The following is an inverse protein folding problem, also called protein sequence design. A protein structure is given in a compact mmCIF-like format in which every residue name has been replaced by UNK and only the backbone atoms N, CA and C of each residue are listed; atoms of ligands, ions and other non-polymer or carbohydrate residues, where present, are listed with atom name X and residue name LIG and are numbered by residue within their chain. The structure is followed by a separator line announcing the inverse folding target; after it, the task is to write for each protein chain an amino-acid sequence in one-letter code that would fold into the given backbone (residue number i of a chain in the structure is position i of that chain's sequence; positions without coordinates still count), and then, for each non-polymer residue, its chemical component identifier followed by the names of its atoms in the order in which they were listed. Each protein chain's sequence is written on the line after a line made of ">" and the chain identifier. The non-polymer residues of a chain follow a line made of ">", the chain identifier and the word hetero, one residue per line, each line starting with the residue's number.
data_IF_825553989731
#
_entry.id   IF_825553989731
#
_cell.length_a   1.000
_cell.length_b   1.000
_cell.length_c   1.000
_cell.angle_alpha   90.00
_cell.angle_beta   90.00
_cell.angle_gamma   90.00
#
_symmetry.space_group_name_H-M   'P 1'
#
loop_
_entity.id
_entity.type
_entity.pdbx_description
1 polymer ?
#
# COMPACT_ATOMS: atom_id res chain seq x y z
N UNK A 1 -36.95 -30.84 39.99
CA UNK A 1 -35.33 -31.84 40.63
C UNK A 1 -34.13 -30.40 40.94
N UNK A 2 -34.64 -29.78 42.13
CA UNK A 2 -33.72 -28.97 43.49
C UNK A 2 -33.06 -28.23 42.71
N UNK A 3 -33.84 -26.64 42.58
CA UNK A 3 -32.89 -25.65 42.52
C UNK A 3 -31.86 -25.49 43.44
N UNK A 4 -30.66 -25.43 43.11
CA UNK A 4 -29.64 -25.16 44.30
C UNK A 4 -29.26 -23.69 44.09
N UNK A 5 -30.17 -23.11 45.32
CA UNK A 5 -30.38 -21.51 45.18
C UNK A 5 -28.83 -20.82 45.81
N UNK A 6 -27.78 -22.12 46.10
CA UNK A 6 -26.61 -21.31 47.15
C UNK A 6 -25.09 -22.08 46.47
N UNK A 7 -24.76 -21.84 44.94
CA UNK A 7 -23.54 -22.32 44.74
C UNK A 7 -22.76 -22.02 45.03
N UNK A 8 -21.33 -22.19 45.23
CA UNK A 8 -20.47 -21.70 46.26
C UNK A 8 -19.27 -21.32 44.54
N UNK A 9 -18.22 -20.63 45.19
CA UNK A 9 -17.24 -20.23 44.16
C UNK A 9 -16.62 -21.49 43.50
N UNK A 10 -16.67 -22.40 43.99
CA UNK A 10 -15.97 -23.55 43.62
C UNK A 10 -16.77 -24.01 42.46
N UNK A 11 -18.07 -24.19 42.57
CA UNK A 11 -19.18 -24.91 42.05
C UNK A 11 -19.73 -24.39 40.57
N UNK A 12 -19.19 -22.70 40.93
CA UNK A 12 -19.42 -21.76 39.63
C UNK A 12 -17.92 -21.62 39.06
N UNK A 13 -17.17 -22.22 39.66
CA UNK A 13 -15.73 -22.45 38.76
C UNK A 13 -15.77 -23.09 37.73
N UNK A 14 -16.15 -24.53 38.49
CA UNK A 14 -16.24 -25.69 37.67
C UNK A 14 -17.61 -25.90 36.87
N UNK A 15 -18.65 -24.76 36.84
CA UNK A 15 -19.19 -24.71 35.89
C UNK A 15 -19.42 -24.01 34.92
N UNK A 16 -18.22 -23.00 34.82
CA UNK A 16 -18.09 -21.82 33.79
C UNK A 16 -16.67 -22.40 33.43
N UNK A 17 -16.30 -23.59 33.69
CA UNK A 17 -14.68 -23.93 33.59
C UNK A 17 -13.43 -22.70 33.18
N UNK A 18 -13.57 -22.30 34.35
CA UNK A 18 -12.28 -21.19 34.55
C UNK A 18 -12.17 -21.70 36.33
N UNK A 19 -10.92 -20.78 36.52
CA UNK A 19 -10.27 -20.49 37.91
C UNK A 19 -10.66 -19.86 39.17
N UNK A 20 -10.78 -20.39 40.57
CA UNK A 20 -11.07 -19.54 41.38
C UNK A 20 -11.00 -18.01 41.48
N UNK A 21 -9.72 -17.70 40.73
CA UNK A 21 -9.23 -16.65 40.88
C UNK A 21 -9.76 -15.77 39.70
N UNK A 22 -10.33 -16.38 38.78
CA UNK A 22 -11.36 -16.10 37.31
C UNK A 22 -12.75 -15.45 38.33
N UNK A 23 -12.89 -16.48 39.03
CA UNK A 23 -14.90 -16.17 39.71
C UNK A 23 -14.52 -14.70 40.44
N UNK A 24 -13.37 -14.33 41.16
CA UNK A 24 -13.41 -13.47 42.26
C UNK A 24 -13.27 -11.74 40.98
N UNK A 25 -12.38 -12.25 40.16
CA UNK A 25 -12.54 -10.80 39.00
C UNK A 25 -14.19 -10.65 38.55
N UNK A 26 -14.49 -11.69 37.89
CA UNK A 26 -15.63 -11.35 37.80
C UNK A 26 -17.31 -11.12 38.66
N UNK A 27 -16.33 -11.15 40.27
CA UNK A 27 -17.45 -10.68 40.92
C UNK A 27 -16.87 -8.84 41.48
N UNK A 28 -15.72 -8.80 40.65
CA UNK A 28 -15.15 -7.29 41.22
C UNK A 28 -15.37 -6.32 40.03
N UNK A 29 -15.45 -7.21 39.05
CA UNK A 29 -15.80 -6.16 37.80
C UNK A 29 -17.51 -5.79 37.51
N UNK A 30 -17.97 -6.85 38.66
CA UNK A 30 -19.41 -6.75 38.84
C UNK A 30 -20.12 -7.55 37.51
N UNK A 31 -19.70 -8.18 36.71
CA UNK A 31 -19.94 -9.44 35.42
C UNK A 31 -20.75 -9.88 35.82
N UNK A 32 -20.75 -10.70 37.28
CA UNK A 32 -21.76 -11.87 37.49
C UNK A 32 -22.45 -11.20 39.41
N UNK A 33 -23.79 -12.03 39.18
CA UNK A 33 -24.66 -11.43 40.52
C UNK A 33 -24.04 -12.77 41.63
N UNK A 34 -23.76 -12.06 42.62
CA UNK A 34 -23.21 -12.74 43.79
C UNK A 34 -23.89 -12.11 44.49
N UNK A 35 -24.52 -13.16 46.21
CA UNK A 35 -24.37 -12.57 47.51
C UNK A 35 -23.72 -13.13 48.33
N UNK A 36 -24.08 -12.18 49.37
CA UNK A 36 -23.14 -13.17 50.67
C UNK A 36 -23.92 -13.33 52.11
N UNK A 37 -23.78 -14.73 52.66
CA UNK A 37 -23.87 -15.53 53.30
C UNK A 37 -22.88 -15.62 54.59
N UNK A 38 -22.69 -14.55 55.54
CA UNK A 38 -21.45 -14.13 56.72
C UNK A 38 -20.59 -14.08 55.24
N UNK A 39 -19.25 -14.12 55.53
CA UNK A 39 -17.76 -14.36 55.35
C UNK A 39 -17.96 -14.82 53.91
N UNK A 40 -18.91 -15.62 53.34
CA UNK A 40 -18.99 -16.96 52.34
C UNK A 40 -19.82 -15.72 51.17
N UNK A 41 -18.95 -16.40 49.80
CA UNK A 41 -19.66 -15.53 49.02
C UNK A 41 -20.84 -16.74 48.15
N UNK A 42 -21.81 -16.64 47.56
CA UNK A 42 -23.12 -17.45 47.56
C UNK A 42 -23.34 -16.78 45.97
N UNK A 43 -23.67 -17.99 45.30
CA UNK A 43 -24.29 -17.37 43.49
C UNK A 43 -25.62 -18.59 43.69
N UNK A 44 -27.39 -18.15 43.11
CA UNK A 44 -28.16 -18.56 42.52
C UNK A 44 -27.83 -19.35 41.06
N UNK A 45 -28.49 -19.93 40.83
CA UNK A 45 -28.57 -20.48 39.09
C UNK A 45 -28.99 -19.56 38.42
N UNK A 46 -30.11 -18.44 38.76
CA UNK A 46 -30.17 -17.38 38.02
C UNK A 46 -29.20 -16.46 37.94
N UNK A 47 -27.98 -16.14 38.73
CA UNK A 47 -27.23 -15.69 38.24
C UNK A 47 -26.09 -15.81 37.21
N UNK A 48 -25.45 -17.30 37.15
CA UNK A 48 -24.69 -17.81 36.61
C UNK A 48 -25.68 -18.11 35.27
N UNK A 49 -26.65 -18.35 34.59
CA UNK A 49 -27.54 -18.32 33.54
C UNK A 49 -27.43 -17.21 33.11
N UNK A 50 -27.66 -16.01 33.78
CA UNK A 50 -27.85 -14.59 33.25
C UNK A 50 -26.37 -14.01 32.87
N UNK A 51 -25.66 -14.36 33.19
CA UNK A 51 -24.09 -14.57 33.03
C UNK A 51 -23.78 -14.94 31.92
N UNK A 52 -24.27 -16.45 31.57
CA UNK A 52 -23.95 -17.10 30.35
C UNK A 52 -24.70 -16.49 29.27
N UNK A 53 -26.12 -15.92 29.22
CA UNK A 53 -26.91 -15.01 28.17
C UNK A 53 -26.76 -14.11 27.91
N UNK A 54 -25.61 -13.03 28.95
CA UNK A 54 -24.60 -11.75 28.66
C UNK A 54 -23.73 -12.08 27.73
N UNK A 55 -23.00 -13.23 28.15
CA UNK A 55 -22.12 -13.31 27.61
C UNK A 55 -22.13 -14.10 26.71
N UNK A 56 -23.21 -15.01 26.19
CA UNK A 56 -23.46 -15.67 24.74
C UNK A 56 -23.86 -14.99 23.81
N UNK A 57 -23.33 -14.93 23.08
CA UNK A 57 -23.96 -14.12 21.60
C UNK A 57 -24.22 -15.25 20.70
N UNK A 58 -25.54 -14.85 20.23
CA UNK A 58 -26.63 -15.91 20.14
C UNK A 58 -26.34 -15.40 18.41
N UNK A 59 -26.25 -17.40 17.92
CA UNK A 59 -25.37 -16.85 16.29
C UNK A 59 -26.99 -16.40 15.65
N UNK A 60 -26.40 -14.85 14.99
CA UNK A 60 -27.36 -14.41 13.89
C UNK A 60 -27.47 -15.24 12.76
N UNK A 61 -28.74 -15.56 12.47
CA UNK A 61 -29.39 -15.90 11.43
C UNK A 61 -28.71 -14.95 10.17
N UNK A 62 -28.56 -15.08 9.16
CA UNK A 62 -28.10 -13.94 7.73
C UNK A 62 -29.65 -13.25 7.65
N UNK A 63 -30.05 -12.13 8.35
CA UNK A 63 -29.92 -11.04 7.53
C UNK A 63 -29.03 -10.54 6.73
N UNK A 64 -29.40 -10.84 5.43
CA UNK A 64 -29.36 -10.28 4.04
C UNK A 64 -29.34 -8.41 4.11
N UNK A 65 -28.10 -8.08 4.99
CA UNK A 65 -27.85 -6.66 4.67
C UNK A 65 -26.60 -6.54 4.49
N UNK A 66 -25.86 -6.91 3.16
CA UNK A 66 -23.96 -6.98 3.09
C UNK A 66 -24.06 -5.04 3.25
N UNK A 67 -23.35 -5.09 4.09
CA UNK A 67 -21.97 -4.59 4.88
C UNK A 67 -20.81 -5.41 4.41
N UNK A 68 -19.84 -5.69 3.78
CA UNK A 68 -18.82 -6.84 4.21
C UNK A 68 -18.19 -6.22 5.12
N UNK A 69 -18.23 -6.57 6.43
CA UNK A 69 -17.46 -6.70 7.56
C UNK A 69 -16.39 -7.64 7.14
N UNK A 70 -15.18 -7.48 6.97
CA UNK A 70 -13.95 -8.54 7.02
C UNK A 70 -13.72 -9.41 7.79
N UNK A 71 -14.09 -10.46 8.07
CA UNK A 71 -13.83 -11.70 8.48
C UNK A 71 -11.95 -11.76 9.04
N UNK A 72 -12.18 -11.02 9.93
CA UNK A 72 -10.50 -10.64 10.65
C UNK A 72 -9.66 -11.85 10.66
N UNK A 73 -9.93 -13.18 10.92
CA UNK A 73 -9.88 -14.65 11.06
C UNK A 73 -9.14 -15.37 9.73
N UNK A 74 -9.72 -14.78 8.95
CA UNK A 74 -8.71 -15.26 7.40
C UNK A 74 -7.41 -14.25 7.21
N UNK A 75 -7.80 -13.36 7.92
CA UNK A 75 -6.59 -12.07 6.89
C UNK A 75 -5.13 -12.20 8.06
N UNK A 76 -5.15 -12.58 9.44
CA UNK A 76 -4.52 -12.05 10.18
C UNK A 76 -3.97 -13.66 10.84
N UNK A 77 -4.03 -14.72 10.45
CA UNK A 77 -3.46 -15.78 11.10
C UNK A 77 -1.26 -15.75 10.44
N UNK A 78 -0.69 -15.11 11.69
CA UNK A 78 0.92 -15.35 11.75
C UNK A 78 1.42 -16.37 12.02
N UNK A 79 -0.04 -17.55 12.17
CA UNK A 79 0.71 -19.07 12.03
C UNK A 79 0.67 -19.83 10.87
N UNK A 80 0.07 -19.24 9.66
CA UNK A 80 0.09 -20.13 8.52
C UNK A 80 2.13 -19.85 8.33
N UNK A 81 2.11 -21.04 8.27
CA UNK A 81 3.42 -21.13 8.28
C UNK A 81 4.42 -20.64 7.47
N UNK A 82 5.59 -20.57 7.97
CA UNK A 82 7.02 -19.89 6.98
C UNK A 82 6.93 -20.65 5.98
N UNK A 83 6.52 -21.11 4.63
CA UNK A 83 6.71 -22.29 3.78
C UNK A 83 8.37 -21.47 3.77
N UNK A 84 9.44 -22.27 3.41
CA UNK A 84 10.63 -22.44 3.66
C UNK A 84 11.38 -21.32 2.56
N UNK A 85 10.68 -20.99 1.35
CA UNK A 85 10.99 -20.26 0.34
C UNK A 85 11.89 -18.50 0.90
N UNK A 86 12.52 -18.43 -0.20
CA UNK A 86 12.78 -16.47 -0.23
C UNK A 86 11.97 -15.84 -0.75
N UNK A 87 11.45 -15.04 0.20
CA UNK A 87 9.81 -14.24 0.33
C UNK A 87 9.43 -13.96 -0.90
N UNK A 88 8.24 -13.52 -1.71
CA UNK A 88 8.10 -13.04 -2.67
C UNK A 88 8.07 -11.73 -2.44
N UNK A 89 8.96 -10.47 -3.09
CA UNK A 89 9.08 -9.47 -2.85
C UNK A 89 8.70 -8.30 -3.97
N UNK A 90 7.76 -7.74 -3.70
CA UNK A 90 7.12 -6.44 -5.17
C UNK A 90 7.90 -5.02 -4.67
N UNK A 91 8.56 -4.71 -5.62
CA UNK A 91 9.05 -3.55 -5.24
C UNK A 91 8.26 -2.08 -5.80
N UNK A 92 8.90 -0.80 -5.57
CA UNK A 92 7.71 -0.20 -6.03
C UNK A 92 7.30 0.70 -4.57
N UNK A 93 6.77 2.30 -4.87
CA UNK A 93 6.21 2.82 -4.46
C UNK A 93 4.84 3.70 -3.68
N UNK A 94 4.15 3.30 -5.08
CA UNK A 94 2.40 3.20 -5.27
C UNK A 94 2.23 2.48 -4.46
N UNK A 95 0.92 3.05 -3.85
CA UNK A 95 -0.21 2.38 -3.13
C UNK A 95 -0.83 0.90 -3.81
N UNK A 96 -1.18 0.80 -5.35
CA UNK A 96 -1.38 0.14 -6.22
C UNK A 96 -0.89 -1.23 -5.72
N UNK A 97 0.46 -1.78 -5.21
CA UNK A 97 1.33 -2.59 -4.97
C UNK A 97 0.66 -3.21 -3.86
N UNK A 98 0.56 -2.42 -2.95
CA UNK A 98 -0.27 -2.55 -1.30
C UNK A 98 -1.19 -3.16 -1.56
N UNK A 99 -2.25 -2.74 -1.82
CA UNK A 99 -3.60 -3.04 -2.26
C UNK A 99 -3.18 -4.62 -3.27
N UNK A 100 -1.74 -4.88 -4.37
CA UNK A 100 -2.32 -5.94 -4.71
C UNK A 100 -1.11 -6.77 -3.82
N UNK A 101 -0.12 -6.74 -2.87
CA UNK A 101 -0.12 -7.55 -2.21
C UNK A 101 -0.79 -8.58 -1.13
N UNK A 102 -1.83 -7.12 -0.58
CA UNK A 102 -2.73 -7.98 0.16
C UNK A 102 -3.77 -8.71 -0.59
N UNK A 103 -3.99 -8.73 -1.97
CA UNK A 103 -4.72 -9.31 -2.63
C UNK A 103 -3.86 -10.74 -2.83
N UNK A 104 -2.78 -11.09 -2.68
CA UNK A 104 -1.71 -12.08 -3.19
C UNK A 104 -2.03 -12.84 -2.25
N UNK A 105 -1.60 -12.30 -0.62
CA UNK A 105 -1.98 -12.88 0.48
C UNK A 105 -2.94 -14.08 0.65
N UNK A 106 -4.27 -13.00 0.23
CA UNK A 106 -5.79 -13.79 0.21
C UNK A 106 -5.65 -15.36 -0.46
N UNK A 107 -4.66 -15.04 -1.46
CA UNK A 107 -4.47 -16.56 -2.39
C UNK A 107 -3.52 -16.93 -2.04
N UNK A 108 -2.83 -17.00 -1.01
CA UNK A 108 -1.86 -17.90 -0.67
C UNK A 108 -0.65 -17.72 -1.00
N UNK A 109 -0.35 -16.36 -1.70
CA UNK A 109 0.86 -15.98 -1.91
C UNK A 109 1.39 -14.73 -1.07
N UNK A 110 2.73 -14.83 0.34
CA UNK A 110 3.04 -13.92 0.92
C UNK A 110 3.71 -13.13 0.52
N UNK A 111 3.22 -11.82 -0.01
CA UNK A 111 3.94 -11.00 -1.18
C UNK A 111 4.70 -9.83 -0.24
N UNK A 112 5.39 -9.67 0.12
CA UNK A 112 6.41 -8.64 0.74
C UNK A 112 6.47 -6.92 0.09
N UNK A 113 6.33 -6.21 0.86
CA UNK A 113 6.71 -4.79 0.08
C UNK A 113 7.84 -4.31 0.30
N UNK A 114 8.92 -3.70 -0.93
CA UNK A 114 10.02 -2.73 -1.22
C UNK A 114 9.48 -1.77 -1.49
N UNK A 115 9.79 -0.27 -0.45
CA UNK A 115 9.37 0.71 -0.97
C UNK A 115 10.77 1.67 -1.47
N UNK A 116 11.23 1.57 -2.53
CA UNK A 116 12.37 1.60 -3.26
C UNK A 116 11.84 2.45 -5.23
N UNK A 117 12.62 3.15 -5.33
CA UNK A 117 12.38 3.78 -6.88
C UNK A 117 12.84 2.96 -7.98
N UNK A 118 12.05 3.44 -9.11
CA UNK A 118 12.20 2.56 -10.27
C UNK A 118 13.70 2.09 -10.31
N UNK A 119 14.84 2.61 -10.28
CA UNK A 119 15.97 2.56 -10.93
C UNK A 119 16.53 1.09 -9.71
N UNK A 120 16.74 1.41 -8.53
CA UNK A 120 16.80 0.68 -7.59
C UNK A 120 16.03 -0.63 -7.47
N UNK A 121 14.49 -0.20 -8.12
CA UNK A 121 13.87 -2.03 -8.21
C UNK A 121 14.47 -2.83 -8.96
N UNK A 122 14.80 -2.07 -10.74
CA UNK A 122 15.56 -2.49 -11.37
C UNK A 122 16.42 -3.58 -11.71
N UNK A 123 17.58 -2.75 -10.24
CA UNK A 123 18.98 -3.30 -10.13
C UNK A 123 18.86 -4.03 -8.80
N UNK A 124 17.81 -4.09 -8.29
CA UNK A 124 17.39 -5.24 -7.29
C UNK A 124 16.82 -6.88 -7.70
N UNK A 125 16.00 -6.76 -9.09
CA UNK A 125 16.03 -7.55 -9.94
C UNK A 125 16.98 -8.00 -10.49
N UNK A 126 17.31 -7.39 -10.97
CA UNK A 126 18.97 -7.91 -11.52
C UNK A 126 19.88 -8.62 -10.83
N UNK A 127 19.97 -8.16 -9.64
CA UNK A 127 20.82 -8.98 -8.35
C UNK A 127 20.28 -10.02 -7.79
N UNK A 128 18.70 -10.18 -8.28
CA UNK A 128 17.54 -11.44 -7.75
C UNK A 128 17.45 -11.41 -6.30
N UNK A 129 17.36 -10.23 -6.00
CA UNK A 129 17.28 -9.65 -4.35
C UNK A 129 15.59 -9.35 -4.48
N UNK A 130 14.96 -9.48 -5.12
CA UNK A 130 13.41 -9.27 -5.14
C UNK A 130 12.69 -9.92 -6.31
N UNK A 131 11.70 -10.35 -6.68
CA UNK A 131 11.19 -11.00 -7.27
C UNK A 131 10.26 -10.26 -8.39
N UNK A 132 9.54 -9.46 -7.97
CA UNK A 132 9.31 -8.52 -8.80
C UNK A 132 9.41 -6.75 -8.97
N UNK A 133 10.01 -6.36 -9.74
CA UNK A 133 10.40 -4.71 -9.96
C UNK A 133 9.12 -4.17 -10.66
N UNK A 134 8.72 -2.40 -10.01
CA UNK A 134 8.10 -1.88 -11.06
C UNK A 134 9.13 -0.76 -11.14
N UNK A 135 8.45 -0.16 -12.65
CA UNK A 135 9.19 0.79 -13.33
C UNK A 135 8.50 1.61 -14.01
N UNK A 136 8.58 3.01 -13.56
CA UNK A 136 7.80 4.41 -14.65
C UNK A 136 9.17 5.78 -14.88
N UNK A 137 10.37 4.90 -15.85
CA UNK A 137 11.57 5.52 -15.95
C UNK A 137 11.40 5.54 -18.03
N UNK A 138 11.07 7.31 -17.65
CA UNK A 138 11.08 7.91 -19.41
C UNK A 138 12.22 7.69 -19.96
N UNK A 139 12.17 7.26 -21.43
CA UNK A 139 12.93 7.66 -22.08
C UNK A 139 12.96 8.59 -23.50
N UNK A 140 13.29 10.12 -23.25
CA UNK A 140 13.49 11.31 -24.42
C UNK A 140 13.35 10.72 -25.93
N UNK A 141 14.56 9.84 -26.05
CA UNK A 141 14.96 9.21 -27.27
C UNK A 141 14.43 8.21 -27.80
N UNK A 142 13.30 7.50 -27.17
CA UNK A 142 12.16 7.00 -27.94
C UNK A 142 11.11 7.34 -27.44
N UNK A 143 10.66 8.33 -26.90
CA UNK A 143 9.45 8.73 -26.41
C UNK A 143 8.46 7.88 -25.88
N UNK A 144 9.17 6.72 -24.82
CA UNK A 144 9.07 5.45 -24.46
C UNK A 144 8.81 5.10 -23.19
N UNK A 145 8.64 4.02 -22.05
CA UNK A 145 8.36 3.86 -20.89
C UNK A 145 9.33 2.77 -20.70
N UNK A 146 10.16 2.63 -19.98
CA UNK A 146 10.68 1.28 -18.87
C UNK A 146 11.60 -0.07 -20.65
N UNK A 147 11.45 0.23 -21.38
CA UNK A 147 11.56 -1.08 -22.74
C UNK A 147 13.18 -0.63 -22.79
N UNK A 148 13.27 0.55 -22.98
CA UNK A 148 15.13 1.04 -23.23
C UNK A 148 16.07 0.67 -21.72
N UNK A 149 15.24 1.41 -20.26
CA UNK A 149 15.76 1.36 -19.26
C UNK A 149 16.08 -0.27 -18.81
N UNK A 150 15.29 -1.23 -18.55
CA UNK A 150 15.12 -2.84 -18.72
C UNK A 150 16.09 -3.12 -19.55
N UNK A 151 16.40 -2.88 -20.56
CA UNK A 151 17.41 -3.82 -21.62
C UNK A 151 18.79 -2.89 -21.14
N UNK A 152 19.09 -1.81 -20.52
CA UNK A 152 20.36 -1.62 -20.00
C UNK A 152 21.04 -2.25 -19.03
N UNK A 153 19.66 -2.15 -17.92
CA UNK A 153 20.02 -2.43 -16.46
C UNK A 153 19.69 -3.75 -15.90
N UNK A 154 19.35 -4.76 -17.03
CA UNK A 154 18.83 -5.92 -17.23
C UNK A 154 19.70 -6.76 -18.09
N UNK A 155 21.05 -6.70 -18.57
CA UNK A 155 21.80 -6.80 -19.88
C UNK A 155 21.62 -8.38 -19.30
N UNK A 156 21.37 -9.43 -20.41
CA UNK A 156 21.71 -10.28 -21.13
C UNK A 156 20.11 -11.08 -20.02
N UNK A 157 19.50 -10.55 -19.39
CA UNK A 157 18.11 -11.12 -18.71
C UNK A 157 17.20 -11.21 -19.52
N UNK A 158 16.35 -11.59 -19.71
CA UNK A 158 15.05 -11.76 -20.32
C UNK A 158 13.91 -11.50 -19.39
N UNK A 159 12.95 -10.11 -19.72
CA UNK A 159 11.93 -9.47 -18.97
C UNK A 159 11.19 -9.46 -19.64
N UNK A 160 9.80 -10.09 -18.96
CA UNK A 160 8.03 -9.91 -19.70
C UNK A 160 8.07 -8.60 -18.53
N UNK A 161 7.26 -7.71 -19.43
CA UNK A 161 6.96 -6.28 -18.83
C UNK A 161 5.50 -6.07 -18.90
N UNK A 162 4.81 -6.08 -17.89
CA UNK A 162 3.10 -5.72 -17.92
C UNK A 162 2.65 -4.20 -17.49
N UNK A 163 1.37 -3.91 -17.90
CA UNK A 163 1.12 -2.37 -17.32
C UNK A 163 0.68 -2.70 -16.17
N UNK A 164 0.91 -1.57 -15.03
CA UNK A 164 -0.05 -1.44 -13.65
C UNK A 164 -1.28 -0.77 -14.20
N UNK A 165 -1.01 0.74 -14.56
CA UNK A 165 -1.42 1.93 -15.32
C UNK A 165 -1.45 2.95 -15.26
N UNK A 166 -1.96 3.60 -16.22
CA UNK A 166 -1.32 5.33 -16.20
C UNK A 166 -2.06 6.64 -15.91
N UNK A 167 -0.86 7.22 -15.30
CA UNK A 167 -1.22 8.28 -14.57
C UNK A 167 -0.53 9.33 -14.94
N UNK A 168 -1.07 10.96 -14.52
CA UNK A 168 -0.64 12.16 -14.94
C UNK A 168 0.32 12.68 -14.00
N UNK A 169 2.00 13.03 -14.45
CA UNK A 169 3.23 13.69 -13.68
C UNK A 169 2.94 15.03 -14.50
N UNK A 170 3.62 15.83 -13.86
CA UNK A 170 3.79 17.41 -13.37
C UNK A 170 4.19 18.21 -12.50
N UNK A 171 3.79 19.25 -12.69
CA UNK A 171 4.46 20.02 -11.64
C UNK A 171 3.72 20.51 -10.21
N UNK A 172 4.08 20.54 -9.38
CA UNK A 172 3.15 21.13 -8.39
C UNK A 172 4.01 22.65 -7.88
N UNK A 173 3.01 23.26 -8.14
CA UNK A 173 3.13 24.82 -8.14
C UNK A 173 2.71 25.39 -6.57
N UNK A 174 2.92 26.20 -6.26
CA UNK A 174 2.20 27.73 -5.18
C UNK A 174 0.84 27.55 -5.42
N UNK A 175 -0.62 27.57 -4.61
CA UNK A 175 -1.40 27.75 -5.15
C UNK A 175 -1.68 29.33 -5.47
N UNK A 176 -2.72 29.25 -6.78
CA UNK A 176 -2.62 30.18 -8.03
C UNK A 176 -1.83 30.74 -8.79
N UNK A 177 -0.57 29.58 -8.60
CA UNK A 177 0.62 29.88 -9.46
C UNK A 177 1.45 31.06 -9.71
N UNK A 178 1.53 31.54 -8.63
CA UNK A 178 2.39 33.06 -8.49
C UNK A 178 3.11 33.38 -9.59
N UNK A 179 4.38 32.14 -9.72
CA UNK A 179 5.19 32.75 -10.58
C UNK A 179 5.12 32.51 -12.32
N UNK A 180 3.83 31.84 -11.95
CA UNK A 180 2.94 31.81 -13.74
C UNK A 180 4.19 29.85 -14.43
N UNK A 181 4.19 29.19 -13.46
CA UNK A 181 5.33 28.12 -14.07
C UNK A 181 4.71 26.92 -15.23
N UNK A 182 4.66 27.18 -15.88
CA UNK A 182 4.14 25.80 -17.05
C UNK A 182 4.76 25.18 -17.79
N UNK A 183 5.91 25.09 -17.93
CA UNK A 183 6.85 24.33 -18.90
C UNK A 183 8.01 24.19 -18.11
N UNK A 184 8.73 23.14 -18.61
CA UNK A 184 10.29 22.70 -18.36
C UNK A 184 11.44 23.90 -18.65
N UNK A 185 10.90 25.01 -19.58
CA UNK A 185 11.77 25.93 -19.51
C UNK A 185 11.86 26.90 -18.44
N UNK A 186 10.73 26.91 -17.91
CA UNK A 186 10.81 27.67 -16.61
C UNK A 186 11.73 26.96 -15.26
N UNK A 187 12.27 25.85 -15.34
CA UNK A 187 13.36 25.09 -14.86
C UNK A 187 14.74 26.34 -14.64
N UNK A 188 14.77 26.86 -15.82
CA UNK A 188 16.24 27.69 -16.20
C UNK A 188 15.67 29.15 -15.67
N UNK A 189 14.76 30.13 -15.37
CA UNK A 189 14.22 30.97 -14.54
C UNK A 189 15.37 31.28 -12.83
N UNK A 190 15.91 32.55 -13.14
CA UNK A 190 16.69 32.80 -11.71
C UNK A 190 15.77 32.71 -10.66
N UNK A 191 14.27 33.41 -10.88
CA UNK A 191 13.21 33.25 -9.96
C UNK A 191 12.62 32.28 -9.38
N UNK A 192 12.69 31.07 -9.48
CA UNK A 192 12.48 29.09 -9.21
C UNK A 192 12.87 29.06 -8.66
N UNK A 193 12.89 28.41 -7.47
CA UNK A 193 13.76 27.66 -7.01
C UNK A 193 13.04 25.96 -6.57
N UNK A 194 13.49 24.95 -7.04
CA UNK A 194 13.13 23.77 -6.82
C UNK A 194 13.27 22.75 -5.46
N UNK A 195 12.57 21.67 -5.32
CA UNK A 195 12.99 20.85 -4.88
C UNK A 195 12.80 19.31 -5.14
N UNK A 196 13.76 18.36 -5.30
CA UNK A 196 12.76 17.27 -6.06
C UNK A 196 13.42 16.01 -5.74
N UNK A 197 12.78 15.19 -6.24
CA UNK A 197 12.93 13.50 -5.83
C UNK A 197 14.50 13.03 -5.79
N UNK A 198 14.42 11.96 -5.39
CA UNK A 198 15.53 11.53 -5.31
C UNK A 198 15.80 11.05 -6.56
N UNK A 199 17.26 10.53 -6.63
CA UNK A 199 18.04 9.57 -7.99
C UNK A 199 17.32 8.50 -8.25
N UNK A 200 17.01 8.34 -8.92
CA UNK A 200 16.78 7.04 -9.26
C UNK A 200 14.99 7.23 -9.71
N UNK A 201 14.54 7.79 -9.04
CA UNK A 201 12.68 8.44 -9.23
C UNK A 201 12.10 8.34 -10.68
N UNK A 202 11.26 8.19 -10.83
CA UNK A 202 10.67 8.22 -12.28
C UNK A 202 10.29 9.62 -12.32
N UNK A 203 9.69 10.43 -11.33
CA UNK A 203 9.51 12.03 -11.42
C UNK A 203 11.04 12.82 -11.67
N UNK A 204 12.29 12.30 -10.94
CA UNK A 204 13.48 12.78 -11.32
C UNK A 204 14.37 12.14 -12.50
N UNK A 205 13.88 11.44 -13.32
CA UNK A 205 14.12 10.96 -14.49
C UNK A 205 13.63 11.69 -15.72
N UNK A 206 12.18 11.48 -15.51
CA UNK A 206 11.55 13.08 -16.35
C UNK A 206 11.82 14.05 -16.19
N UNK A 207 12.22 14.91 -14.95
CA UNK A 207 13.20 15.91 -15.20
C UNK A 207 14.34 16.54 -15.99
N UNK A 208 15.15 15.55 -15.58
CA UNK A 208 16.55 15.15 -15.94
C UNK A 208 16.15 15.09 -17.48
N UNK A 209 15.77 14.19 -18.44
CA UNK A 209 15.68 14.06 -19.54
C UNK A 209 14.92 15.04 -20.32
N UNK A 210 14.00 16.18 -19.95
CA UNK A 210 13.38 17.13 -20.53
C UNK A 210 14.79 18.25 -20.40
N UNK A 211 15.26 18.49 -18.91
CA UNK A 211 16.63 19.29 -19.13
C UNK A 211 17.35 19.35 -20.39
N UNK A 212 17.91 17.61 -20.60
CA UNK A 212 18.93 17.60 -21.25
C UNK A 212 18.27 18.00 -22.49
N UNK A 213 17.10 17.64 -23.55
CA UNK A 213 16.25 17.80 -24.38
C UNK A 213 16.42 19.43 -24.35
N UNK A 214 16.06 20.47 -23.17
CA UNK A 214 16.68 21.83 -23.23
C UNK A 214 18.02 21.99 -23.41
N UNK A 215 18.94 21.57 -23.22
CA UNK A 215 20.25 21.46 -23.09
C UNK A 215 20.67 22.15 -21.88
N UNK A 216 19.62 22.16 -20.77
CA UNK A 216 19.77 22.82 -19.42
C UNK A 216 20.72 21.59 -18.08
N UNK A 217 21.34 21.89 -18.41
CA UNK A 217 22.32 21.49 -16.63
C UNK A 217 21.76 21.40 -15.64
N UNK A 218 21.63 20.53 -14.55
CA UNK A 218 20.64 20.61 -13.09
C UNK A 218 22.02 21.70 -12.42
N UNK A 219 23.08 21.63 -12.46
CA UNK A 219 24.08 22.83 -11.65
C UNK A 219 23.55 24.14 -12.27
N UNK A 220 22.40 24.46 -13.23
CA UNK A 220 22.07 25.89 -13.78
C UNK A 220 20.42 25.83 -13.06
N UNK A 221 20.04 25.01 -12.49
CA UNK A 221 19.04 24.97 -11.82
C UNK A 221 19.14 24.85 -10.56
N UNK A 222 18.26 26.45 -9.71
CA UNK A 222 17.73 26.61 -8.19
C UNK A 222 17.76 25.29 -7.25
N UNK A 223 18.49 24.91 -6.48
CA UNK A 223 17.42 23.96 -5.53
C UNK A 223 17.70 22.53 -6.23
N UNK A 224 18.51 22.71 -7.16
CA UNK A 224 18.50 20.83 -8.47
C UNK A 224 18.65 19.71 -7.12
N UNK A 225 19.80 19.81 -6.18
CA UNK A 225 20.42 18.82 -5.15
C UNK A 225 19.47 19.20 -4.10
N UNK A 226 18.46 19.81 -3.72
CA UNK A 226 17.61 20.07 -2.58
C UNK A 226 16.75 18.77 -2.96
N UNK A 227 17.18 17.67 -2.47
CA UNK A 227 16.60 16.18 -2.30
C UNK A 227 15.36 15.99 -1.45
N UNK A 228 14.14 15.07 -1.59
CA UNK A 228 13.42 14.29 -0.81
C UNK A 228 13.22 12.79 -1.42
N UNK A 229 12.94 11.90 -0.61
CA UNK A 229 12.35 10.70 -0.48
C UNK A 229 11.04 10.16 -1.16
N UNK A 230 10.63 11.51 -0.53
CA UNK A 230 8.67 10.73 -0.46
C UNK A 230 8.10 11.99 -1.53
N UNK A 231 7.28 11.45 -2.10
CA UNK A 231 6.21 12.39 -3.43
C UNK A 231 5.35 13.42 -1.97
N UNK A 232 4.90 12.65 -1.03
CA UNK A 232 4.05 13.74 -0.20
C UNK A 232 4.93 14.70 0.56
N UNK A 233 6.31 14.61 1.19
CA UNK A 233 7.11 15.62 0.93
C UNK A 233 7.69 16.88 -0.07
N UNK A 234 7.93 16.36 -0.81
CA UNK A 234 8.01 17.46 -2.18
C UNK A 234 7.01 17.99 -2.16
N UNK A 235 5.97 17.43 -2.55
CA UNK A 235 4.76 18.43 -2.20
C UNK A 235 4.56 19.00 -0.86
N UNK A 236 4.51 18.63 -0.47
CA UNK A 236 4.21 19.51 1.05
C UNK A 236 5.54 20.70 1.34
N UNK A 237 5.91 20.57 1.09
CA UNK A 237 7.70 21.78 0.40
C UNK A 237 6.99 23.16 -0.22
N UNK A 238 6.35 22.17 -1.36
CA UNK A 238 5.70 23.33 -2.01
C UNK A 238 4.92 24.20 -1.60
N UNK A 239 3.46 23.57 -0.70
CA UNK A 239 2.73 24.24 0.08
C UNK A 239 3.06 24.66 1.17
N UNK A 240 4.16 24.81 1.44
CA UNK A 240 4.96 25.45 2.58
C UNK A 240 5.58 27.06 2.17
N UNK A 241 6.04 26.88 0.47
CA UNK A 241 6.44 28.02 0.47
C UNK A 241 7.85 27.77 0.58
N UNK A 242 8.66 26.63 0.38
CA UNK A 242 9.97 26.07 0.91
C UNK A 242 10.60 26.17 -0.52
N UNK A 243 9.81 25.70 -1.25
CA UNK A 243 10.25 25.88 -2.90
C UNK A 243 9.32 26.33 -4.06
N UNK A 244 9.42 26.91 -4.78
CA UNK A 244 8.68 26.85 -6.05
C UNK A 244 7.85 25.77 -6.75
N UNK A 245 8.64 24.60 -7.29
CA UNK A 245 8.19 24.01 -8.41
C UNK A 245 9.35 22.26 -7.55
N UNK A 246 8.29 21.01 -8.08
CA UNK A 246 8.59 20.45 -7.80
C UNK A 246 7.71 19.55 -8.85
N UNK A 247 8.04 18.07 -9.12
CA UNK A 247 7.89 17.43 -10.21
C UNK A 247 7.42 16.04 -9.48
N UNK A 248 6.21 15.68 -9.86
CA UNK A 248 5.33 14.59 -9.41
C UNK A 248 4.00 14.04 -9.76
N UNK A 249 3.26 13.20 -9.52
CA UNK A 249 1.79 12.92 -9.41
C UNK A 249 0.70 13.76 -9.16
N UNK A 250 -0.23 13.77 -9.99
CA UNK A 250 -1.38 14.45 -10.08
C UNK A 250 -2.40 13.95 -8.66
N UNK A 251 -2.20 12.54 -8.11
CA UNK A 251 -3.33 12.27 -6.91
C UNK A 251 -2.65 13.09 -6.00
N UNK A 252 -0.96 12.80 -5.74
CA UNK A 252 -0.67 13.41 -4.75
C UNK A 252 -1.02 14.94 -4.49
N UNK A 253 -1.13 15.80 -5.79
CA UNK A 253 -1.21 16.92 -5.63
C UNK A 253 -2.65 17.48 -5.17
N UNK A 254 -3.56 16.70 -5.18
CA UNK A 254 -5.27 16.53 -4.85
C UNK A 254 -4.99 16.38 -3.15
N UNK A 255 -3.80 15.88 -3.06
CA UNK A 255 -3.93 15.69 -1.17
C UNK A 255 -3.38 16.58 -0.07
N UNK A 256 -2.59 17.67 -0.93
CA UNK A 256 -1.94 18.64 -0.45
C UNK A 256 -2.61 19.78 -0.44
N UNK A 257 -2.69 20.30 0.94
CA UNK A 257 -2.94 21.82 0.67
C UNK A 257 -2.17 22.94 0.07
N UNK A 258 -2.31 23.86 -0.08
CA UNK A 258 -1.97 25.16 -0.46
C UNK A 258 -0.75 25.15 -1.88
N UNK A 259 -1.80 23.97 -2.88
CA UNK A 259 -0.68 23.55 -4.19
C UNK A 259 -1.64 23.86 -5.54
N UNK A 260 -1.25 24.33 -6.21
CA UNK A 260 -1.90 23.79 -7.55
C UNK A 260 -1.08 22.87 -8.14
N UNK A 261 -1.54 22.35 -9.41
CA UNK A 261 -1.06 21.14 -9.82
C UNK A 261 -0.89 21.63 -11.80
N UNK A 262 0.60 21.47 -12.53
CA UNK A 262 0.32 21.59 -13.98
C UNK A 262 0.99 20.44 -14.46
N UNK A 263 -0.57 19.71 -14.91
CA UNK A 263 -0.25 18.47 -15.86
C UNK A 263 0.96 18.48 -17.02
N UNK A 264 1.78 17.41 -17.03
CA UNK A 264 2.97 17.73 -18.11
C UNK A 264 2.74 16.56 -19.40
N UNK A 265 2.87 15.32 -18.52
CA UNK A 265 3.04 14.05 -19.33
C UNK A 265 2.20 12.78 -19.16
N UNK A 266 1.48 11.83 -19.41
CA UNK A 266 0.88 10.67 -19.58
C UNK A 266 2.06 9.87 -18.74
N UNK A 267 1.98 9.16 -18.05
CA UNK A 267 3.03 8.23 -17.52
C UNK A 267 2.39 6.64 -17.17
N UNK A 268 3.77 6.16 -17.68
CA UNK A 268 2.59 4.57 -17.97
C UNK A 268 3.76 3.61 -16.84
N UNK A 269 3.14 3.32 -16.20
CA UNK A 269 3.68 2.06 -14.69
C UNK A 269 3.21 0.87 -14.81
N UNK A 270 4.76 -0.33 -14.91
CA UNK A 270 4.72 -1.69 -15.70
C UNK A 270 5.47 -1.80 -14.37
N UNK A 271 5.01 -3.52 -14.33
CA UNK A 271 5.52 -4.53 -13.77
C UNK A 271 6.82 -4.81 -14.78
N UNK A 272 8.17 -5.18 -14.22
CA UNK A 272 8.87 -5.99 -14.44
C UNK A 272 8.97 -7.23 -13.70
N UNK A 273 9.21 -8.22 -14.59
CA UNK A 273 9.71 -9.75 -14.02
C UNK A 273 10.62 -10.52 -15.08
N UNK A 274 11.23 -11.43 -14.26
CA UNK A 274 12.05 -12.15 -15.45
C UNK A 274 11.41 -13.26 -15.88
N UNK A 275 11.60 -13.64 -17.53
CA UNK A 275 10.96 -13.96 -18.56
C UNK A 275 10.47 -16.04 -17.45
N UNK A 276 12.10 -15.84 -17.32
CA UNK A 276 11.85 -17.45 -16.71
C UNK A 276 11.51 -17.93 -15.36
N UNK A 277 10.66 -16.55 -14.65
CA UNK A 277 9.95 -17.04 -13.83
C UNK A 277 8.44 -16.57 -13.95
N UNK A 278 8.32 -16.35 -15.34
CA UNK A 278 6.51 -16.03 -15.33
C UNK A 278 5.49 -17.19 -15.17
N UNK A 279 6.41 -18.57 -15.29
CA UNK A 279 5.37 -19.67 -15.26
C UNK A 279 5.13 -19.89 -13.38
N UNK A 280 6.02 -19.22 -12.58
CA UNK A 280 5.67 -19.51 -11.33
C UNK A 280 4.43 -19.53 -10.50
N UNK A 281 4.23 -20.26 -9.49
CA UNK A 281 2.83 -20.06 -9.36
C UNK A 281 2.70 -18.58 -8.56
N UNK A 282 3.35 -18.07 -8.07
CA UNK A 282 3.32 -16.58 -7.39
C UNK A 282 3.20 -15.30 -8.55
N UNK A 283 3.73 -15.55 -9.52
CA UNK A 283 3.94 -14.57 -10.97
C UNK A 283 2.23 -14.79 -11.69
N UNK A 284 1.93 -16.17 -11.74
CA UNK A 284 0.77 -16.42 -12.04
C UNK A 284 -0.22 -15.81 -11.33
N UNK A 285 -0.57 -15.77 -10.17
CA UNK A 285 -1.60 -15.47 -9.47
C UNK A 285 -1.32 -14.04 -9.18
N UNK A 286 -0.33 -13.39 -9.34
CA UNK A 286 0.31 -12.11 -9.38
C UNK A 286 -0.98 -11.29 -10.76
N UNK A 287 -0.41 -12.21 -12.05
CA UNK A 287 -0.97 -11.37 -13.35
C UNK A 287 -2.87 -11.78 -13.27
N UNK A 288 -3.43 -12.95 -12.53
CA UNK A 288 -4.70 -13.28 -12.16
C UNK A 288 -5.15 -12.51 -11.58
N UNK A 289 -4.37 -12.14 -10.63
CA UNK A 289 -5.32 -11.03 -9.39
C UNK A 289 -5.32 -9.34 -10.26
N UNK A 290 -4.35 -9.11 -11.07
CA UNK A 290 -4.15 -7.60 -12.18
C UNK A 290 -5.39 -7.25 -12.94
N UNK A 291 -5.43 -8.89 -13.77
CA UNK A 291 -6.88 -8.91 -14.39
C UNK A 291 -7.72 -9.50 -13.63
N UNK A 292 -8.36 -9.33 -12.60
CA UNK A 292 -9.52 -9.51 -11.98
C UNK A 292 -10.45 -8.62 -11.67
N UNK A 293 -11.59 -8.29 -11.90
CA UNK A 293 -13.14 -7.66 -11.84
C UNK A 293 -12.85 -6.91 -10.28
N UNK A 294 -12.23 -7.80 -9.57
CA UNK A 294 -12.34 -7.08 -8.13
C UNK A 294 -11.23 -6.68 -7.48
N UNK A 295 -10.27 -6.86 -8.56
CA UNK A 295 -8.75 -5.94 -8.19
C UNK A 295 -9.15 -4.58 -8.78
N UNK A 296 -9.52 -4.35 -10.09
CA UNK A 296 -9.84 -3.45 -10.93
C UNK A 296 -10.85 -2.55 -10.45
N UNK A 297 -11.59 -3.19 -9.92
CA UNK A 297 -12.93 -2.27 -9.31
C UNK A 297 -12.50 -1.53 -7.53
N UNK A 298 -11.27 -1.79 -7.29
CA UNK A 298 -10.78 -0.90 -6.03
C UNK A 298 -10.39 0.52 -7.04
N UNK A 299 -9.85 0.45 -7.87
CA UNK A 299 -9.28 1.87 -8.60
C UNK A 299 -10.00 2.38 -9.41
N UNK A 300 -11.30 1.96 -9.40
CA UNK A 300 -12.27 2.82 -10.39
C UNK A 300 -12.96 4.15 -9.29
N UNK A 301 -12.27 3.72 -7.55
CA UNK A 301 -13.29 4.30 -6.33
C UNK A 301 -11.83 5.46 -6.17
N UNK A 302 -11.09 4.95 -6.25
CA UNK A 302 -9.53 5.51 -5.82
C UNK A 302 -9.54 7.07 -6.48
N UNK A 303 -9.99 6.70 -8.08
CA UNK A 303 -8.96 7.75 -9.02
C UNK A 303 -7.98 8.23 -9.07
N UNK A 304 -8.09 8.82 -10.39
CA UNK A 304 -6.60 9.42 -11.11
C UNK A 304 -5.58 7.94 -11.39
N UNK A 305 -6.14 7.06 -11.07
CA UNK A 305 -5.59 5.94 -12.56
C UNK A 305 -6.31 5.38 -13.46
N UNK A 306 -6.09 5.64 -14.63
CA UNK A 306 -6.31 4.70 -15.81
C UNK A 306 -5.70 3.14 -15.90
N UNK A 307 -6.51 1.99 -15.73
CA UNK A 307 -6.38 1.18 -16.29
C UNK A 307 -6.44 0.32 -16.93
N UNK A 308 -6.77 0.77 -17.96
CA UNK A 308 -6.74 0.48 -19.50
C UNK A 308 -6.59 -0.82 -19.79
N UNK A 309 -4.99 -1.04 -19.74
CA UNK A 309 -4.24 -1.97 -20.24
C UNK A 309 -3.69 -3.11 -18.62
N UNK A 310 -4.35 -2.74 -17.53
CA UNK A 310 -3.41 -3.31 -16.58
C UNK A 310 -3.73 -4.94 -16.73
N UNK A 311 -2.74 -5.34 -16.30
CA UNK A 311 -2.14 -6.94 -16.41
C UNK A 311 -1.99 -7.28 -17.54
N UNK A 312 -2.08 -6.62 -19.03
CA UNK A 312 -1.67 -6.83 -20.04
C UNK A 312 0.04 -6.92 -20.19
N UNK A 313 0.73 -7.66 -21.07
CA UNK A 313 2.24 -7.57 -21.78
C UNK A 313 2.13 -6.80 -22.65
N UNK A 314 2.96 -5.65 -22.37
CA UNK A 314 3.36 -4.73 -23.40
C UNK A 314 4.84 -5.21 -23.82
N UNK A 315 5.83 -5.83 -23.25
CA UNK A 315 7.11 -6.02 -23.98
C UNK A 315 7.64 -7.32 -23.32
N UNK A 316 8.10 -7.79 -24.07
CA UNK A 316 9.32 -8.54 -23.92
C UNK A 316 10.66 -8.87 -24.10
N UNK A 317 11.76 -7.81 -23.52
CA UNK A 317 12.89 -7.98 -24.24
C UNK A 317 13.85 -9.07 -24.08
#
# INVERSE_FOLDING_TARGET
>A
MTTRDALTVEDVAALLNVSRSGIYALIKNGDIGSYKVGRKIRFTDAHVRDYINRSGREPRRPERNGSPALDENKYFDLSMGRHGGEGFIICGQDLILDILSNFMRMHGVMALRAYIGSYDSLVSLYHDRVSVATAHLWDSSSDDYNVSHVRTLLPGIRCTIANITYRTQGLYVAKGNPKNIRSWRDFARNDIRMINREKGAGSRVLLDENLKLLDLYGSQVAGYDDENQSHLAVASAIGRGEADVAVGTEKIARQVENIDFVPMKRERYDLVVKTERVDTPEIKTMFEILRSSKFQNEFKSIGGYDISDIGKIIHET
#
